data_IF_309620630395
#
_entry.id   IF_309620630395
#
_cell.length_a   1.000
_cell.length_b   1.000
_cell.length_c   1.000
_cell.angle_alpha   90.00
_cell.angle_beta   90.00
_cell.angle_gamma   90.00
#
_symmetry.space_group_name_H-M   'P 1'
#
loop_
_entity.id
_entity.type
_entity.pdbx_description
1 polymer ?
#
# COMPACT_ATOMS: atom_id res chain seq x y z
N UNK A 1 -15.64 -1.38 -12.49
CA UNK A 1 -14.25 -0.89 -12.93
C UNK A 1 -13.29 -2.08 -12.63
N UNK A 2 -12.37 -2.71 -12.87
CA UNK A 2 -11.52 -3.72 -12.03
C UNK A 2 -10.05 -2.78 -12.01
N UNK A 3 -9.89 -2.59 -10.31
CA UNK A 3 -8.51 -1.86 -10.43
C UNK A 3 -7.48 -3.19 -10.13
N UNK A 4 -6.15 -3.22 -11.10
CA UNK A 4 -5.22 -4.02 -10.90
C UNK A 4 -4.34 -3.18 -9.83
N UNK A 5 -4.46 -3.43 -8.65
CA UNK A 5 -3.70 -2.87 -7.44
C UNK A 5 -1.91 -3.75 -7.08
N UNK A 6 -0.79 -3.17 -7.43
CA UNK A 6 0.34 -3.42 -6.71
C UNK A 6 0.74 -3.22 -5.36
N UNK A 7 1.72 -3.99 -5.01
CA UNK A 7 2.46 -3.15 -3.48
C UNK A 7 3.21 -2.31 -4.24
N UNK A 8 3.03 -1.13 -3.56
CA UNK A 8 3.46 -0.03 -2.88
C UNK A 8 4.89 0.23 -3.43
N UNK A 9 5.71 -0.88 -2.61
CA UNK A 9 7.69 -1.05 -2.73
C UNK A 9 7.67 -1.20 -4.03
N UNK A 10 7.04 -2.18 -4.45
CA UNK A 10 7.58 -2.80 -5.76
C UNK A 10 7.42 -2.01 -6.87
N UNK A 11 6.28 -0.92 -6.92
CA UNK A 11 6.14 -0.09 -7.78
C UNK A 11 7.09 1.11 -7.88
N UNK A 12 7.24 1.89 -6.66
CA UNK A 12 7.89 3.03 -6.11
C UNK A 12 8.89 3.47 -7.60
N UNK A 13 9.91 2.19 -7.67
CA UNK A 13 10.91 2.38 -8.73
C UNK A 13 10.95 2.49 -10.18
N UNK A 14 9.50 2.17 -10.01
CA UNK A 14 9.00 2.62 -11.82
C UNK A 14 8.30 3.60 -11.66
N UNK A 15 7.98 4.56 -11.08
CA UNK A 15 7.35 6.07 -11.12
C UNK A 15 8.02 7.07 -12.00
N UNK A 16 7.81 7.83 -12.43
CA UNK A 16 8.23 8.61 -13.33
C UNK A 16 7.79 9.09 -14.76
N UNK A 17 8.08 10.13 -15.22
CA UNK A 17 7.61 10.55 -16.84
C UNK A 17 8.19 8.90 -17.96
N UNK A 18 6.82 8.73 -18.36
CA UNK A 18 6.70 7.77 -19.46
C UNK A 18 7.29 5.91 -18.96
N UNK A 19 6.71 5.89 -17.57
CA UNK A 19 7.28 5.02 -17.21
C UNK A 19 5.62 4.52 -16.77
N UNK A 20 5.38 5.01 -15.17
CA UNK A 20 3.73 4.59 -13.98
C UNK A 20 3.99 5.78 -13.88
N UNK A 21 2.41 6.45 -14.02
CA UNK A 21 1.38 7.45 -13.06
C UNK A 21 0.78 6.73 -11.93
N UNK A 22 1.14 7.25 -11.02
CA UNK A 22 0.46 6.73 -9.65
C UNK A 22 -1.40 7.24 -9.97
N UNK A 23 -1.75 6.39 -9.64
CA UNK A 23 -3.59 6.55 -9.61
C UNK A 23 -3.21 7.09 -7.81
N UNK A 24 -4.65 6.53 -7.17
CA UNK A 24 -5.12 6.63 -5.62
C UNK A 24 -4.13 5.12 -5.09
N UNK A 25 -4.00 5.84 -3.89
CA UNK A 25 -3.74 4.99 -3.09
C UNK A 25 -4.51 4.53 -2.43
N UNK A 26 -4.43 2.82 -1.90
CA UNK A 26 -5.33 2.14 -0.94
C UNK A 26 -5.57 2.50 0.18
N UNK A 27 -4.40 3.03 0.74
CA UNK A 27 -4.23 3.02 2.48
C UNK A 27 -5.24 4.05 2.71
N UNK A 28 -5.88 3.83 4.01
CA UNK A 28 -6.77 4.66 4.55
C UNK A 28 -6.47 6.45 4.39
N UNK A 29 -5.05 6.82 4.94
CA UNK A 29 -4.47 7.70 4.79
C UNK A 29 -3.32 7.73 3.32
N UNK A 30 -3.02 9.12 3.06
CA UNK A 30 -2.16 9.23 2.07
C UNK A 30 -0.48 8.99 2.67
N UNK A 31 0.40 8.37 1.61
CA UNK A 31 1.40 7.75 2.28
C UNK A 31 2.57 9.38 2.22
N UNK A 32 2.88 8.87 3.19
CA UNK A 32 4.16 10.54 3.67
C UNK A 32 5.23 10.48 2.27
N UNK A 33 5.55 9.47 1.37
CA UNK A 33 6.41 9.34 -0.09
C UNK A 33 5.37 10.30 -1.10
N UNK A 34 4.30 9.97 -1.35
CA UNK A 34 3.47 11.33 -2.37
C UNK A 34 2.58 11.38 -1.47
N UNK A 35 2.77 13.15 -0.76
CA UNK A 35 1.73 13.62 -0.27
C UNK A 35 0.60 14.52 -1.35
N UNK A 36 0.75 14.38 -2.51
CA UNK A 36 0.06 14.83 -3.73
C UNK A 36 -0.94 13.94 -4.06
N UNK A 37 -0.67 12.13 -3.73
CA UNK A 37 -1.21 11.56 -3.90
C UNK A 37 -2.45 10.89 -3.41
N UNK A 38 -3.75 11.04 -4.05
CA UNK A 38 -4.82 11.39 -3.17
C UNK A 38 -5.22 9.73 -2.51
N UNK A 39 -6.35 9.43 -1.58
CA UNK A 39 -6.30 7.92 -1.55
C UNK A 39 -7.92 7.60 -2.54
N UNK A 40 -7.72 6.24 -2.71
CA UNK A 40 -9.38 5.82 -3.21
C UNK A 40 -10.70 6.38 -2.16
N UNK A 41 -10.57 6.53 -1.05
CA UNK A 41 -11.98 7.12 -0.63
C UNK A 41 -11.95 8.25 -1.20
N UNK A 42 -10.51 9.46 -1.51
CA UNK A 42 -11.02 10.55 -1.53
C UNK A 42 -11.20 11.11 -2.86
N UNK A 43 -11.09 10.03 -4.20
CA UNK A 43 -10.98 9.75 -5.25
C UNK A 43 -12.44 9.27 -5.90
N UNK A 44 -13.58 9.26 -4.60
CA UNK A 44 -14.90 8.98 -5.13
C UNK A 44 -15.64 7.54 -4.54
N UNK A 45 -14.91 7.07 -4.21
CA UNK A 45 -15.24 5.70 -2.89
C UNK A 45 -15.13 5.84 -1.43
N UNK A 46 -15.83 6.70 -0.83
CA UNK A 46 -15.77 6.79 0.73
C UNK A 46 -15.56 5.60 1.20
N UNK A 47 -14.57 5.20 2.81
CA UNK A 47 -14.46 4.03 3.39
C UNK A 47 -13.86 3.36 2.16
N UNK A 48 -13.50 3.36 1.29
CA UNK A 48 -12.65 2.31 0.90
C UNK A 48 -11.84 2.54 1.63
N UNK A 49 -11.00 0.96 1.75
CA UNK A 49 -9.49 0.95 2.79
C UNK A 49 -8.83 -0.72 2.33
N UNK A 50 -7.47 -0.86 1.38
CA UNK A 50 -7.33 -1.76 1.61
C UNK A 50 -5.43 -1.97 1.46
N UNK A 51 -5.12 -1.82 3.04
CA UNK A 51 -3.64 -2.17 3.32
C UNK A 51 -2.99 -3.58 2.95
N UNK A 52 -1.66 -3.58 2.65
CA UNK A 52 -0.79 -4.08 2.65
C UNK A 52 -0.32 -5.09 3.68
N UNK A 53 -0.42 -6.16 4.31
CA UNK A 53 0.58 -6.41 5.43
C UNK A 53 1.51 -7.44 5.45
N UNK A 54 2.77 -7.58 6.22
CA UNK A 54 3.00 -8.59 6.13
C UNK A 54 3.73 -8.87 7.44
N UNK A 55 3.35 -10.14 7.95
CA UNK A 55 3.86 -10.72 9.08
C UNK A 55 4.87 -11.76 8.90
N UNK A 56 5.43 -12.00 10.58
CA UNK A 56 6.26 -12.76 10.95
C UNK A 56 5.71 -14.53 10.99
N UNK A 57 5.73 -15.07 10.70
CA UNK A 57 5.52 -16.55 11.38
C UNK A 57 6.97 -17.58 11.57
N UNK A 58 7.24 -18.18 12.90
CA UNK A 58 7.62 -18.82 13.42
C UNK A 58 6.78 -20.50 13.17
N UNK A 59 7.58 -21.49 13.25
CA UNK A 59 7.29 -23.20 13.58
C UNK A 59 6.92 -23.39 15.24
N UNK A 60 5.90 -23.43 15.39
CA UNK A 60 5.17 -24.38 16.23
C UNK A 60 6.15 -24.72 17.57
N UNK A 61 6.29 -23.59 18.66
CA UNK A 61 7.26 -24.13 19.91
C UNK A 61 8.51 -23.28 19.64
N UNK A 62 8.75 -22.21 18.69
CA UNK A 62 10.10 -21.40 18.83
C UNK A 62 9.51 -20.25 20.16
N UNK A 63 10.06 -20.49 21.18
CA UNK A 63 10.01 -19.25 22.23
C UNK A 63 10.32 -17.64 21.78
N UNK A 64 8.89 -16.93 22.13
CA UNK A 64 8.93 -15.29 21.61
C UNK A 64 10.20 -15.25 23.19
N UNK A 65 10.91 -14.67 22.64
CA UNK A 65 12.65 -14.38 23.32
C UNK A 65 11.76 -12.95 24.13
N UNK A 66 11.18 -12.77 25.59
CA UNK A 66 10.91 -12.38 26.53
C UNK A 66 12.16 -11.11 26.60
N UNK A 67 11.80 -10.03 25.64
CA UNK A 67 12.64 -8.80 26.34
C UNK A 67 11.92 -7.67 27.50
#
# INVERSE_FOLDING_TARGET
MQMVTSNFAAAYALLGPGRLRALPVTDKQRSAQFPDVPTVAESGLPGFENNGWFDALAPAGVAVAAG
#
